data_IF_898061976557
#
_entry.id   IF_898061976557
#
_cell.length_a   1.000
_cell.length_b   1.000
_cell.length_c   1.000
_cell.angle_alpha   90.00
_cell.angle_beta   90.00
_cell.angle_gamma   90.00
#
_symmetry.space_group_name_H-M   'P 1'
#
loop_
_entity.id
_entity.type
_entity.pdbx_description
1 polymer ?
#
# COMPACT_ATOMS: atom_id res chain seq x y z
N UNK A 1 -12.64 -22.62 8.39
CA UNK A 1 -12.26 -22.36 6.99
C UNK A 1 -12.64 -21.11 6.86
N UNK A 2 -11.89 -20.09 6.97
CA UNK A 2 -12.20 -18.61 6.73
C UNK A 2 -11.55 -17.71 7.67
N UNK A 3 -10.44 -16.73 6.56
CA UNK A 3 -9.96 -15.82 6.94
C UNK A 3 -8.75 -15.59 8.12
N UNK A 4 -7.38 -16.14 7.07
CA UNK A 4 -6.44 -16.01 7.50
C UNK A 4 -6.36 -14.19 7.47
N UNK A 5 -6.34 -13.38 8.52
CA UNK A 5 -6.47 -12.40 8.80
C UNK A 5 -4.84 -11.78 8.99
N UNK A 6 -4.14 -11.68 7.29
CA UNK A 6 -2.62 -11.28 7.19
C UNK A 6 -2.22 -9.97 7.85
N UNK A 7 -2.46 -9.52 9.14
CA UNK A 7 -1.81 -8.74 9.39
C UNK A 7 -0.50 -8.09 9.20
N UNK A 8 -0.14 -8.22 7.63
CA UNK A 8 1.47 -7.83 7.46
C UNK A 8 1.24 -6.32 7.38
N UNK A 9 1.77 -5.86 8.50
CA UNK A 9 2.09 -4.23 8.71
C UNK A 9 3.15 -4.01 8.36
N UNK A 10 3.19 -2.89 7.85
CA UNK A 10 4.54 -2.17 6.80
C UNK A 10 5.18 -1.07 8.18
N UNK A 11 6.40 -1.50 7.45
CA UNK A 11 7.25 -0.95 8.55
C UNK A 11 8.22 0.15 8.13
N UNK A 12 8.44 1.33 8.52
CA UNK A 12 9.15 2.12 7.79
C UNK A 12 10.62 2.11 8.59
N UNK A 13 11.46 2.08 7.47
CA UNK A 13 12.92 1.94 7.99
C UNK A 13 13.98 3.28 7.33
N UNK A 14 14.35 3.61 8.38
CA UNK A 14 15.09 5.14 8.04
C UNK A 14 16.71 4.40 7.84
N UNK A 15 17.20 4.86 6.26
CA UNK A 15 18.26 4.09 6.31
C UNK A 15 19.71 5.26 6.05
N UNK A 16 20.68 5.51 6.84
CA UNK A 16 21.51 6.51 7.04
C UNK A 16 22.67 5.92 6.30
N UNK A 17 23.35 6.08 4.67
CA UNK A 17 24.14 5.71 4.15
C UNK A 17 25.96 6.42 4.45
N UNK A 18 27.36 5.65 4.60
CA UNK A 18 28.02 6.04 4.97
C UNK A 18 28.56 7.55 4.17
N UNK A 19 28.04 7.97 3.30
CA UNK A 19 28.15 9.01 2.64
C UNK A 19 27.62 10.19 3.09
N UNK A 20 26.89 9.73 4.28
CA UNK A 20 25.42 10.75 5.09
C UNK A 20 24.30 11.10 4.08
N UNK A 21 24.23 10.51 3.23
CA UNK A 21 22.97 10.02 2.63
C UNK A 21 21.90 9.08 3.20
N UNK A 22 20.55 10.11 3.65
CA UNK A 22 19.74 9.71 4.08
C UNK A 22 18.25 9.03 3.32
N UNK A 23 16.99 8.11 3.08
CA UNK A 23 16.12 7.76 2.50
C UNK A 23 15.29 6.88 3.42
N UNK A 24 14.67 6.62 3.04
CA UNK A 24 13.19 6.19 3.98
C UNK A 24 13.08 4.71 3.29
N UNK A 25 12.87 3.54 3.41
CA UNK A 25 12.19 2.27 2.66
C UNK A 25 11.25 1.79 3.54
N UNK A 26 10.10 1.48 2.97
CA UNK A 26 8.85 0.66 3.79
C UNK A 26 9.10 -1.08 3.58
N UNK A 27 8.54 -2.20 4.40
CA UNK A 27 9.29 -3.39 4.58
C UNK A 27 8.68 -3.71 5.03
N UNK A 28 8.04 -5.26 4.82
CA UNK A 28 6.86 -5.92 5.50
C UNK A 28 8.12 -6.91 6.26
N UNK A 29 6.80 -7.53 6.91
CA UNK A 29 7.50 -8.84 8.03
C UNK A 29 8.24 -9.55 7.34
N UNK A 30 7.48 -9.86 6.09
CA UNK A 30 7.88 -10.81 4.81
C UNK A 30 9.18 -10.69 4.53
N UNK A 31 9.67 -9.18 4.00
CA UNK A 31 10.67 -8.80 3.42
C UNK A 31 12.15 -9.08 4.56
N UNK A 32 11.97 -8.60 6.13
CA UNK A 32 12.80 -9.04 6.71
C UNK A 32 12.97 -10.10 7.14
N UNK A 33 12.10 -11.54 6.82
CA UNK A 33 12.07 -12.85 6.52
C UNK A 33 12.96 -13.49 5.91
N UNK A 34 13.14 -13.13 4.62
CA UNK A 34 13.40 -13.29 3.68
C UNK A 34 14.93 -12.75 3.44
N UNK A 35 15.18 -11.36 3.76
CA UNK A 35 16.20 -11.05 4.64
C UNK A 35 17.33 -11.89 4.91
N UNK A 36 16.57 -12.54 6.50
CA UNK A 36 17.21 -13.04 7.16
C UNK A 36 16.96 -14.59 6.38
N UNK A 37 16.92 -15.43 5.92
CA UNK A 37 16.84 -16.41 5.38
C UNK A 37 18.16 -16.40 4.02
N UNK A 38 18.48 -15.75 3.39
CA UNK A 38 19.04 -15.58 2.54
C UNK A 38 20.20 -15.30 2.91
N UNK A 39 20.52 -14.15 4.50
CA UNK A 39 21.73 -14.44 5.31
C UNK A 39 22.19 -15.61 5.61
N UNK A 40 21.33 -16.09 6.32
CA UNK A 40 21.24 -17.71 6.64
C UNK A 40 22.06 -18.54 5.92
N UNK A 41 21.58 -18.69 4.64
CA UNK A 41 22.07 -19.63 3.61
C UNK A 41 23.24 -19.28 3.16
N UNK A 42 23.90 -18.23 3.09
CA UNK A 42 24.68 -17.52 2.29
C UNK A 42 26.48 -17.39 3.24
N UNK A 43 25.75 -17.01 4.76
CA UNK A 43 27.26 -16.76 5.83
C UNK A 43 27.07 -18.47 6.70
N UNK A 44 26.62 -19.21 5.81
CA UNK A 44 27.01 -20.51 6.93
C UNK A 44 26.91 -20.60 7.96
N UNK A 45 26.08 -20.45 8.68
CA UNK A 45 26.46 -20.86 10.55
C UNK A 45 26.47 -19.15 11.29
N UNK A 46 26.18 -18.57 10.47
CA UNK A 46 25.84 -17.39 11.21
C UNK A 46 25.45 -17.74 12.50
N UNK A 47 26.56 -17.58 13.63
CA UNK A 47 25.38 -18.09 15.27
C UNK A 47 23.98 -17.90 15.58
N UNK A 48 22.96 -18.58 15.01
CA UNK A 48 21.54 -18.52 15.49
C UNK A 48 21.14 -17.96 16.40
N UNK A 49 22.09 -18.32 17.36
CA UNK A 49 21.91 -17.34 18.84
C UNK A 49 22.13 -15.98 18.66
N UNK A 50 23.06 -15.10 17.89
CA UNK A 50 23.69 -13.45 17.91
C UNK A 50 22.66 -12.98 17.15
N UNK A 51 22.23 -13.84 15.77
CA UNK A 51 21.13 -12.76 15.06
C UNK A 51 19.91 -13.20 15.76
N UNK A 52 19.06 -13.53 16.38
CA UNK A 52 18.12 -13.36 16.67
C UNK A 52 17.00 -12.76 15.95
N UNK A 53 16.27 -13.20 14.75
CA UNK A 53 15.12 -12.86 14.61
C UNK A 53 13.81 -13.45 14.49
N UNK A 54 12.88 -12.85 15.24
CA UNK A 54 11.73 -13.20 15.87
C UNK A 54 11.24 -14.31 14.69
N UNK A 55 11.34 -15.72 15.39
CA UNK A 55 10.68 -16.75 13.83
C UNK A 55 9.12 -16.57 14.17
N UNK A 56 9.01 -17.17 12.88
CA UNK A 56 7.34 -17.11 12.64
C UNK A 56 6.61 -18.10 12.81
N UNK A 57 7.52 -19.47 13.39
CA UNK A 57 7.07 -20.43 14.12
C UNK A 57 5.62 -19.89 15.26
N UNK A 58 5.85 -19.17 15.92
CA UNK A 58 4.87 -19.13 16.99
C UNK A 58 3.50 -18.33 16.53
N UNK A 59 2.63 -19.14 16.51
CA UNK A 59 1.61 -18.39 16.19
C UNK A 59 1.06 -17.53 17.51
N UNK A 60 1.26 -16.00 16.98
CA UNK A 60 0.59 -15.18 18.35
C UNK A 60 -0.50 -14.97 18.13
N UNK A 61 -1.46 -15.79 19.18
CA UNK A 61 -3.03 -15.60 19.27
C UNK A 61 -2.50 -13.79 19.46
N UNK A 62 -3.17 -13.38 18.42
CA UNK A 62 -3.86 -12.11 17.88
C UNK A 62 -5.09 -11.80 18.64
N UNK A 63 -5.62 -11.74 20.06
CA UNK A 63 -7.08 -10.66 19.96
C UNK A 63 -7.09 -9.60 19.55
N UNK A 64 -7.82 -9.80 19.00
CA UNK A 64 -8.33 -8.35 17.98
C UNK A 64 -8.12 -7.19 19.02
N UNK A 65 -7.96 -5.93 19.04
CA UNK A 65 -7.09 -4.80 19.97
C UNK A 65 -5.65 -4.87 20.48
N UNK A 66 -4.82 -5.76 19.75
CA UNK A 66 -3.37 -6.19 20.37
C UNK A 66 -2.45 -5.40 19.02
N UNK A 67 -3.00 -5.17 17.89
CA UNK A 67 -2.47 -4.86 17.12
C UNK A 67 -0.96 -4.33 16.80
N UNK A 68 -1.61 -2.56 17.28
CA UNK A 68 -0.61 -1.86 17.12
C UNK A 68 0.40 -2.15 18.54
N UNK A 69 0.53 -2.68 20.08
CA UNK A 69 1.27 -3.35 20.85
C UNK A 69 2.14 -4.58 19.89
N UNK A 70 1.89 -5.17 19.20
CA UNK A 70 2.39 -6.08 18.59
C UNK A 70 3.54 -5.70 17.49
N UNK A 71 3.18 -4.45 16.80
CA UNK A 71 3.95 -4.01 15.75
C UNK A 71 5.00 -3.12 16.42
N UNK A 72 4.22 -2.34 17.40
CA UNK A 72 5.58 -1.46 18.32
C UNK A 72 6.76 -2.49 19.24
N UNK A 73 6.32 -4.04 19.59
CA UNK A 73 7.37 -4.75 19.74
C UNK A 73 7.84 -5.79 18.70
N UNK A 74 7.50 -5.25 17.44
CA UNK A 74 7.99 -5.82 15.90
C UNK A 74 9.07 -4.92 15.69
N UNK A 75 8.65 -3.49 15.70
CA UNK A 75 9.95 -2.74 15.46
C UNK A 75 11.00 -2.65 16.27
N UNK A 76 10.67 -3.15 17.41
CA UNK A 76 11.88 -3.12 18.61
C UNK A 76 12.85 -4.03 18.21
N UNK A 77 11.99 -5.03 17.72
CA UNK A 77 12.97 -6.46 17.51
C UNK A 77 14.14 -6.09 16.19
N UNK A 78 13.15 -5.71 15.19
CA UNK A 78 13.68 -5.41 13.95
C UNK A 78 14.74 -4.52 13.91
N UNK A 79 14.80 -3.11 14.76
CA UNK A 79 15.86 -2.37 14.63
C UNK A 79 17.16 -2.89 15.38
N UNK A 80 16.58 -3.83 16.49
CA UNK A 80 17.87 -4.36 17.33
C UNK A 80 18.34 -5.82 16.11
N UNK A 81 17.81 -6.14 15.33
CA UNK A 81 18.29 -7.06 14.44
C UNK A 81 19.01 -6.61 13.25
N UNK A 82 18.80 -4.62 12.72
CA UNK A 82 19.42 -4.70 12.00
C UNK A 82 20.73 -3.83 12.19
N UNK A 83 20.61 -3.47 13.64
CA UNK A 83 22.08 -2.95 14.17
C UNK A 83 22.78 -3.94 14.97
N UNK A 84 22.08 -5.55 14.72
CA UNK A 84 23.00 -6.70 15.06
C UNK A 84 23.67 -6.73 13.69
N UNK A 85 23.19 -7.03 12.60
CA UNK A 85 23.46 -6.90 11.43
C UNK A 85 24.29 -5.87 11.14
N UNK A 86 24.86 -4.48 11.45
CA UNK A 86 26.04 -3.48 11.47
C UNK A 86 27.20 -4.67 12.04
N UNK A 87 27.29 -5.33 12.23
CA UNK A 87 28.07 -6.39 13.23
C UNK A 87 28.95 -6.75 11.88
N UNK A 88 28.20 -7.47 10.96
CA UNK A 88 28.61 -8.81 9.65
C UNK A 88 28.55 -7.79 8.48
N UNK A 89 29.28 -7.49 7.81
CA UNK A 89 29.82 -6.85 6.97
C UNK A 89 29.28 -7.51 5.94
N UNK A 90 27.38 -6.95 5.44
CA UNK A 90 26.91 -7.79 4.41
C UNK A 90 26.06 -7.02 3.68
N UNK A 91 25.83 -5.51 4.62
CA UNK A 91 25.40 -4.49 3.38
C UNK A 91 26.18 -4.21 2.09
N UNK A 92 27.49 -4.85 1.66
CA UNK A 92 27.57 -4.98 0.37
C UNK A 92 27.12 -6.13 -0.34
N UNK A 93 26.24 -7.24 0.25
CA UNK A 93 25.81 -8.54 -0.28
C UNK A 93 24.62 -8.02 -1.03
N UNK A 94 24.20 -8.03 -2.75
CA UNK A 94 23.61 -7.57 -3.79
C UNK A 94 22.22 -7.63 -2.84
N UNK A 95 21.57 -9.12 -2.56
CA UNK A 95 19.85 -9.04 -1.78
C UNK A 95 20.35 -7.88 -0.95
N UNK A 96 20.78 -7.48 0.08
CA UNK A 96 20.76 -6.56 1.15
C UNK A 96 20.90 -5.24 0.73
N UNK A 97 21.37 -4.73 -0.65
CA UNK A 97 21.29 -4.15 -1.41
C UNK A 97 20.38 -3.74 -1.75
N UNK A 98 19.66 -4.94 -2.45
CA UNK A 98 18.30 -5.01 -3.01
C UNK A 98 16.98 -4.67 -1.99
N UNK A 99 17.01 -5.02 -0.43
CA UNK A 99 16.54 -4.86 0.52
C UNK A 99 16.58 -3.80 1.27
N UNK A 100 17.87 -2.77 1.05
CA UNK A 100 17.97 -1.14 1.46
C UNK A 100 17.12 -0.52 0.23
N UNK A 101 17.24 -0.62 -1.14
CA UNK A 101 16.73 0.48 -2.21
C UNK A 101 15.77 -0.13 -2.66
N UNK A 102 14.98 -1.48 -2.40
CA UNK A 102 13.43 -1.61 -2.87
C UNK A 102 12.47 -0.76 -1.51
N UNK A 103 11.33 -0.08 -2.35
CA UNK A 103 10.57 0.49 -1.79
C UNK A 103 10.91 1.65 -1.16
N UNK A 104 12.21 2.58 -1.82
CA UNK A 104 12.29 3.58 -1.11
C UNK A 104 11.55 4.81 -1.27
N UNK A 105 10.90 5.23 -0.09
CA UNK A 105 10.01 6.48 0.29
C UNK A 105 10.46 7.67 -0.51
N UNK A 106 9.94 8.40 -1.21
CA UNK A 106 11.14 9.65 -1.60
C UNK A 106 10.29 10.75 -0.50
N UNK A 107 11.45 11.28 0.19
CA UNK A 107 11.08 12.14 1.37
C UNK A 107 10.89 13.81 0.81
N UNK A 108 10.84 13.86 -0.86
CA UNK A 108 10.21 15.24 -0.98
C UNK A 108 8.85 15.19 -1.35
N UNK A 109 8.25 13.81 -0.95
CA UNK A 109 6.56 13.65 -0.64
C UNK A 109 6.57 14.04 0.92
N UNK A 110 6.89 15.45 1.61
CA UNK A 110 6.31 16.03 2.71
C UNK A 110 5.20 15.67 2.27
N UNK A 111 4.06 15.23 3.85
CA UNK A 111 3.11 15.60 4.01
C UNK A 111 1.66 15.70 2.97
N UNK A 112 1.46 14.15 3.35
CA UNK A 112 -0.21 14.21 3.15
C UNK A 112 -0.36 13.46 4.48
N UNK A 113 -1.21 14.10 5.86
CA UNK A 113 -1.57 13.59 6.82
C UNK A 113 -2.81 12.69 5.91
N UNK A 114 -2.73 11.33 7.39
CA UNK A 114 -3.78 11.05 7.23
C UNK A 114 -5.28 11.28 7.63
N UNK A 115 -4.90 12.51 6.80
CA UNK A 115 -6.64 12.64 6.66
C UNK A 115 -7.00 11.54 5.39
N UNK A 116 -8.61 11.18 6.04
CA UNK A 116 -9.50 10.44 5.21
C UNK A 116 -9.71 11.66 4.42
N UNK A 117 -9.20 11.78 3.03
CA UNK A 117 -9.76 12.66 1.94
C UNK A 117 -10.53 11.56 2.25
N UNK A 118 -12.14 11.60 2.09
CA UNK A 118 -13.07 11.61 1.19
C UNK A 118 -12.95 11.86 0.05
N UNK A 119 -12.78 11.01 -0.99
CA UNK A 119 -12.02 11.40 -2.52
C UNK A 119 -13.52 12.31 -2.90
N UNK A 120 -13.08 13.13 -2.48
CA UNK A 120 -14.55 14.33 -3.52
C UNK A 120 -14.86 13.70 -5.17
N UNK A 121 -15.50 12.49 -4.61
CA UNK A 121 -15.86 12.43 -6.11
C UNK A 121 -16.89 13.17 -6.32
N UNK A 122 -16.82 13.72 -7.39
CA UNK A 122 -17.77 14.53 -8.18
C UNK A 122 -19.21 13.71 -8.52
N UNK A 123 -20.31 13.53 -7.87
CA UNK A 123 -21.60 13.33 -7.88
C UNK A 123 -22.23 13.79 -8.88
N UNK A 124 -22.74 13.15 -9.73
CA UNK A 124 -23.50 13.49 -11.20
C UNK A 124 -24.72 12.89 -11.14
N UNK A 125 -25.79 13.35 -11.86
CA UNK A 125 -27.18 12.54 -12.10
C UNK A 125 -27.37 12.84 -13.53
N UNK A 126 -27.69 11.80 -14.00
CA UNK A 126 -28.31 11.85 -15.53
C UNK A 126 -29.12 13.03 -15.82
N UNK A 127 -29.29 13.85 -16.48
CA UNK A 127 -30.14 15.02 -16.75
C UNK A 127 -31.10 14.39 -17.92
N UNK A 128 -31.42 13.64 -18.57
CA UNK A 128 -32.56 12.65 -19.36
C UNK A 128 -31.99 11.48 -19.63
N UNK A 129 -33.00 10.78 -20.93
CA UNK A 129 -32.09 9.13 -20.60
C UNK A 129 -31.16 9.17 -22.04
N UNK A 130 -30.36 7.70 -21.35
CA UNK A 130 -29.04 8.06 -22.62
C UNK A 130 -29.31 5.91 -23.03
N UNK A 131 -29.18 5.75 -24.49
CA UNK A 131 -29.08 4.39 -24.90
C UNK A 131 -28.01 4.59 -25.73
N UNK A 132 -27.04 3.69 -25.53
CA UNK A 132 -26.47 3.55 -26.75
C UNK A 132 -25.79 1.78 -26.48
N UNK A 133 -25.32 1.13 -27.63
CA UNK A 133 -24.79 -0.10 -28.25
C UNK A 133 -23.32 -0.04 -28.00
N UNK A 134 -22.73 1.25 -28.04
CA UNK A 134 -21.14 1.22 -27.79
C UNK A 134 -20.66 0.54 -26.00
N UNK A 135 -19.91 -0.69 -26.84
CA UNK A 135 -19.15 -1.10 -25.49
C UNK A 135 -18.63 -0.37 -24.20
N UNK A 136 -18.18 0.32 -24.36
CA UNK A 136 -17.92 1.26 -22.91
C UNK A 136 -18.44 2.13 -22.51
N UNK A 137 -19.73 2.66 -23.17
CA UNK A 137 -20.72 3.81 -22.76
C UNK A 137 -21.72 2.82 -21.73
N UNK A 138 -22.07 3.82 -21.04
CA UNK A 138 -23.62 3.00 -20.36
C UNK A 138 -24.59 3.69 -20.70
N UNK A 139 -25.72 3.03 -20.77
CA UNK A 139 -27.04 2.97 -20.84
C UNK A 139 -27.51 3.34 -19.70
N UNK A 140 -28.55 4.88 -19.43
CA UNK A 140 -28.45 4.88 -18.18
C UNK A 140 -30.22 5.85 -18.63
N UNK A 141 -30.98 5.59 -17.26
CA UNK A 141 -32.21 7.01 -17.12
C UNK A 141 -31.76 7.96 -16.67
N UNK A 142 -32.73 9.22 -16.91
CA UNK A 142 -32.74 10.22 -16.08
C UNK A 142 -33.02 10.18 -15.09
N UNK A 143 -32.20 10.85 -13.89
CA UNK A 143 -31.90 10.48 -12.51
C UNK A 143 -31.08 9.30 -12.19
N UNK A 144 -30.75 9.13 -12.86
CA UNK A 144 -29.12 8.26 -12.47
C UNK A 144 -28.42 8.49 -12.19
N UNK A 145 -27.84 7.88 -10.78
CA UNK A 145 -26.61 8.95 -9.99
C UNK A 145 -25.24 8.35 -10.65
N UNK A 146 -24.10 9.02 -10.71
CA UNK A 146 -23.18 8.64 -10.97
C UNK A 146 -21.95 9.75 -10.37
N UNK A 147 -20.75 8.41 -9.98
CA UNK A 147 -19.62 8.85 -9.18
C UNK A 147 -18.68 9.12 -10.46
N UNK A 148 -18.00 10.19 -10.62
CA UNK A 148 -16.94 10.32 -11.61
C UNK A 148 -15.61 10.16 -11.06
N UNK A 149 -15.22 9.28 -11.73
CA UNK A 149 -14.02 8.38 -10.99
C UNK A 149 -12.32 9.35 -11.70
N UNK A 150 -12.33 10.05 -12.98
CA UNK A 150 -11.70 11.24 -13.11
C UNK A 150 -12.24 12.06 -13.35
N UNK A 151 -12.01 13.11 -12.97
CA UNK A 151 -12.17 14.90 -12.74
C UNK A 151 -11.58 15.60 -14.49
N UNK A 152 -10.80 15.21 -14.66
CA UNK A 152 -10.63 15.34 -16.42
C UNK A 152 -11.85 14.87 -17.24
N UNK A 153 -12.67 15.47 -17.76
CA UNK A 153 -13.73 15.27 -18.92
C UNK A 153 -12.50 14.56 -20.13
N UNK A 154 -12.70 13.74 -20.61
CA UNK A 154 -11.60 13.51 -21.83
C UNK A 154 -12.85 14.13 -23.26
N UNK A 155 -12.62 15.01 -23.37
CA UNK A 155 -12.98 15.80 -24.54
C UNK A 155 -14.19 15.70 -24.75
N UNK A 156 -15.18 15.55 -24.45
CA UNK A 156 -17.08 15.19 -24.11
C UNK A 156 -17.06 14.37 -23.59
N UNK A 157 -16.53 13.42 -22.80
CA UNK A 157 -16.71 12.09 -22.02
C UNK A 157 -16.56 12.21 -20.84
N UNK A 158 -17.19 12.05 -19.85
CA UNK A 158 -17.14 11.11 -18.02
C UNK A 158 -16.78 10.18 -17.88
N UNK A 159 -15.65 9.64 -17.58
CA UNK A 159 -15.77 7.99 -16.92
C UNK A 159 -16.04 8.19 -15.50
N UNK A 160 -16.92 7.23 -15.04
CA UNK A 160 -17.85 7.27 -14.29
C UNK A 160 -18.16 5.58 -13.57
N UNK A 161 -18.57 5.73 -12.35
CA UNK A 161 -19.06 4.49 -11.55
C UNK A 161 -20.61 4.69 -11.06
N UNK A 162 -21.37 3.63 -11.77
CA UNK A 162 -23.05 3.88 -11.26
C UNK A 162 -23.13 2.99 -10.43
N UNK A 163 -23.48 3.60 -9.21
CA UNK A 163 -23.97 2.96 -7.77
C UNK A 163 -24.94 1.47 -8.04
N UNK A 164 -26.36 1.84 -8.83
CA UNK A 164 -27.37 1.15 -9.03
C UNK A 164 -26.63 0.03 -9.81
N UNK A 165 -26.41 -0.29 -10.52
CA UNK A 165 -25.87 -1.18 -11.67
C UNK A 165 -24.62 -1.50 -11.06
N UNK A 166 -23.78 -1.38 -10.66
CA UNK A 166 -22.36 -1.43 -9.95
C UNK A 166 -21.63 -1.65 -11.40
N UNK A 167 -21.52 -0.87 -12.25
CA UNK A 167 -20.82 -0.65 -13.94
C UNK A 167 -20.29 0.47 -13.77
N UNK A 168 -18.49 0.45 -14.13
CA UNK A 168 -17.77 1.51 -14.83
C UNK A 168 -18.11 1.77 -16.39
N UNK A 169 -18.07 3.10 -16.56
CA UNK A 169 -18.40 3.06 -17.91
C UNK A 169 -17.83 5.04 -18.61
N UNK A 170 -18.16 4.75 -19.75
CA UNK A 170 -18.30 6.64 -20.12
C UNK A 170 -19.77 6.76 -20.10
N UNK A 171 -19.68 7.75 -19.73
CA UNK A 171 -21.09 9.07 -20.04
C UNK A 171 -20.84 10.49 -20.78
N UNK A 172 -21.86 10.58 -21.91
CA UNK A 172 -21.69 12.36 -22.14
C UNK A 172 -21.92 12.92 -21.31
N UNK A 173 -20.68 13.81 -21.19
CA UNK A 173 -20.53 15.16 -20.07
C UNK A 173 -21.86 16.13 -19.88
N UNK A 174 -22.76 16.28 -21.43
CA UNK A 174 -23.85 17.37 -22.01
C UNK A 174 -25.02 16.37 -21.23
N UNK A 175 -24.94 15.10 -20.73
CA UNK A 175 -26.22 14.52 -20.56
C UNK A 175 -26.53 14.29 -18.84
N UNK A 176 -25.05 14.83 -17.92
CA UNK A 176 -25.14 14.50 -16.79
C UNK A 176 -25.30 16.14 -16.27
N UNK A 177 -25.41 16.22 -15.06
CA UNK A 177 -25.85 17.53 -14.15
C UNK A 177 -24.53 17.00 -12.76
N UNK A 178 -23.95 18.21 -12.58
CA UNK A 178 -23.29 17.97 -11.19
C UNK A 178 -24.16 17.79 -10.10
N UNK A 179 -24.20 17.07 -8.87
CA UNK A 179 -25.27 17.63 -8.35
C UNK A 179 -24.49 18.68 -6.89
N UNK A 180 -24.61 19.48 -6.40
CA UNK A 180 -24.63 19.84 -5.31
C UNK A 180 -24.60 18.69 -4.05
N UNK A 181 -22.87 18.99 -2.89
CA UNK A 181 -22.74 18.24 -2.35
C UNK A 181 -24.12 18.21 -0.86
#
# INVERSE_FOLDING_TARGET
EGEENNLLGVYEVTVVAENGQTWRIQKTYEDFYDLNQNLFRILGHLDRKKLAFPQSGKKWNITKGNDEEMAKKRCFKFQRYLNDLNHYSVWDLPFVRTFLTAGIINLDEEEQDDEEEEEDYLHMSAACDYETEKKYCLTFREGTKFLCLKSEALHEWRYVYCPSTKETGFVPSAMVDELPE
#
